data_IF_613011018647
#
_entry.id   IF_613011018647
#
_cell.length_a   1.000
_cell.length_b   1.000
_cell.length_c   1.000
_cell.angle_alpha   90.00
_cell.angle_beta   90.00
_cell.angle_gamma   90.00
#
_symmetry.space_group_name_H-M   'P 1'
#
loop_
_entity.id
_entity.type
_entity.pdbx_description
1 polymer ?
#
# COMPACT_ATOMS: atom_id res chain seq x y z
N UNK A 1 -11.40 -10.19 -0.70
CA UNK A 1 -11.21 -11.24 -2.17
C UNK A 1 -12.55 -10.64 -2.68
N UNK A 2 -11.88 -10.03 -4.07
CA UNK A 2 -12.13 -9.67 -5.45
C UNK A 2 -12.95 -10.26 -6.15
N UNK A 3 -14.52 -10.16 -6.17
CA UNK A 3 -15.04 -11.06 -7.21
C UNK A 3 -15.32 -9.74 -8.27
N UNK A 4 -15.06 -10.79 -9.60
CA UNK A 4 -15.06 -9.39 -10.48
C UNK A 4 -16.97 -9.35 -11.26
N UNK A 5 -17.73 -10.07 -10.50
CA UNK A 5 -18.98 -10.05 -10.46
C UNK A 5 -19.80 -8.74 -9.78
N UNK A 6 -19.33 -8.63 -8.61
CA UNK A 6 -19.44 -7.61 -7.43
C UNK A 6 -19.02 -6.14 -8.30
N UNK A 7 -18.00 -6.16 -8.99
CA UNK A 7 -17.32 -4.93 -9.83
C UNK A 7 -18.18 -4.89 -11.35
N UNK A 8 -18.55 -5.61 -12.04
CA UNK A 8 -19.26 -5.90 -13.22
C UNK A 8 -18.39 -5.88 -14.35
N UNK A 9 -17.18 -6.28 -13.95
CA UNK A 9 -16.06 -7.02 -14.45
C UNK A 9 -16.05 -8.25 -15.23
N UNK A 10 -16.69 -9.23 -15.02
CA UNK A 10 -16.92 -10.36 -15.48
C UNK A 10 -17.75 -10.45 -16.81
N UNK A 11 -18.03 -9.43 -17.50
CA UNK A 11 -18.39 -9.04 -18.78
C UNK A 11 -17.15 -9.45 -19.90
N UNK A 12 -15.68 -8.99 -19.25
CA UNK A 12 -14.73 -9.37 -20.03
C UNK A 12 -13.81 -9.51 -19.06
N UNK A 13 -13.41 -9.99 -18.03
CA UNK A 13 -12.70 -10.75 -17.60
C UNK A 13 -13.24 -12.27 -17.85
N UNK A 14 -12.78 -13.36 -18.16
CA UNK A 14 -13.41 -14.69 -18.49
C UNK A 14 -12.90 -15.57 -17.59
N UNK A 15 -10.67 -15.20 -17.05
CA UNK A 15 -11.03 -16.41 -15.90
C UNK A 15 -9.67 -15.94 -15.13
N UNK A 16 -9.68 -15.95 -13.75
CA UNK A 16 -10.45 -16.49 -12.92
C UNK A 16 -11.49 -15.38 -12.51
N UNK A 17 -12.98 -16.22 -11.83
CA UNK A 17 -13.65 -15.41 -11.54
C UNK A 17 -13.81 -14.23 -10.32
N UNK A 18 -12.43 -13.87 -10.19
CA UNK A 18 -11.98 -13.29 -8.77
C UNK A 18 -10.75 -13.65 -8.13
N UNK A 19 -10.10 -12.89 -7.30
CA UNK A 19 -8.57 -13.35 -6.57
C UNK A 19 -8.61 -12.23 -5.20
N UNK A 20 -7.07 -13.05 -4.41
CA UNK A 20 -7.28 -12.36 -2.86
C UNK A 20 -6.35 -11.18 -3.65
N UNK A 21 -6.81 -9.76 -3.93
CA UNK A 21 -6.21 -8.72 -3.79
C UNK A 21 -5.53 -8.20 -2.60
N UNK A 22 -5.96 -8.68 -2.00
CA UNK A 22 -5.93 -8.05 -0.38
C UNK A 22 -5.41 -6.68 -0.06
N UNK A 23 -5.04 -5.62 0.83
CA UNK A 23 -5.04 -4.63 1.16
C UNK A 23 -4.27 -3.88 2.11
N UNK A 24 -3.64 -3.29 1.98
CA UNK A 24 -2.64 -2.81 3.14
C UNK A 24 -3.42 -1.36 3.77
N UNK A 25 -3.97 -1.65 5.37
CA UNK A 25 -4.34 -0.56 6.30
C UNK A 25 -3.88 -0.67 7.48
N UNK A 26 -3.41 0.72 8.01
CA UNK A 26 -2.73 1.05 9.68
C UNK A 26 -2.13 2.17 9.43
N UNK A 27 -1.79 2.67 11.02
CA UNK A 27 -1.63 4.22 10.88
C UNK A 27 0.11 4.26 10.71
N UNK A 28 1.02 5.31 10.05
CA UNK A 28 1.97 5.02 10.01
C UNK A 28 2.66 5.86 10.59
N UNK A 29 2.83 6.04 12.12
CA UNK A 29 3.69 7.36 13.15
C UNK A 29 4.72 7.64 12.23
N UNK A 30 5.33 8.78 12.69
CA UNK A 30 6.33 9.33 12.43
C UNK A 30 8.08 8.24 13.13
N UNK A 31 7.84 7.41 13.91
CA UNK A 31 8.80 6.84 14.88
C UNK A 31 8.51 5.05 14.44
N UNK A 32 7.24 4.73 13.54
CA UNK A 32 7.35 3.86 13.26
C UNK A 32 8.35 3.75 11.54
N UNK A 33 8.97 4.21 11.36
CA UNK A 33 9.69 3.82 9.78
C UNK A 33 11.38 3.08 10.28
N UNK A 34 11.05 2.30 10.35
CA UNK A 34 12.24 1.04 10.17
C UNK A 34 11.48 -0.02 11.03
N UNK A 35 10.52 -0.31 11.58
CA UNK A 35 9.88 -1.59 12.23
C UNK A 35 9.78 -2.84 11.60
N UNK A 36 10.23 -3.54 11.88
CA UNK A 36 10.11 -5.12 11.16
C UNK A 36 8.66 -5.50 10.67
N UNK A 37 8.48 -5.75 9.66
CA UNK A 37 6.60 -5.81 9.23
C UNK A 37 6.59 -4.76 8.34
N UNK A 38 7.56 -3.47 8.78
CA UNK A 38 6.88 -2.05 7.89
C UNK A 38 8.07 -2.07 7.02
N UNK A 39 7.64 -2.24 5.99
CA UNK A 39 8.85 -1.72 4.48
C UNK A 39 9.27 -0.16 4.52
N UNK A 40 10.22 0.21 5.19
CA UNK A 40 10.80 1.45 5.47
C UNK A 40 11.66 1.72 4.45
N UNK A 41 11.13 1.90 3.55
CA UNK A 41 12.96 2.75 2.64
C UNK A 41 13.81 3.73 3.28
N UNK A 42 14.54 3.82 2.88
CA UNK A 42 15.61 4.94 3.15
C UNK A 42 14.87 6.29 2.65
N UNK A 43 14.52 6.07 1.77
CA UNK A 43 13.41 7.58 1.33
C UNK A 43 11.81 8.07 2.43
N UNK A 44 11.80 7.02 2.90
CA UNK A 44 10.91 6.84 4.14
C UNK A 44 11.54 7.63 5.21
N UNK A 45 12.54 6.87 5.80
CA UNK A 45 13.54 7.44 7.00
C UNK A 45 14.02 8.65 6.82
N UNK A 46 14.74 9.55 5.75
CA UNK A 46 14.98 10.64 5.31
C UNK A 46 13.90 11.70 5.42
N UNK A 47 12.54 11.35 4.58
CA UNK A 47 11.58 11.97 4.77
C UNK A 47 10.85 12.55 5.92
N UNK A 48 11.48 11.14 6.92
CA UNK A 48 10.65 11.13 8.19
C UNK A 48 11.56 12.26 9.63
N UNK A 49 12.52 11.87 9.14
CA UNK A 49 13.69 12.79 9.69
C UNK A 49 13.48 14.36 9.40
N UNK A 50 12.92 14.71 8.09
CA UNK A 50 12.68 16.50 8.15
C UNK A 50 11.60 16.73 8.48
N UNK A 51 10.41 16.08 8.55
CA UNK A 51 9.29 16.04 9.26
C UNK A 51 9.30 16.17 10.81
N UNK A 52 9.88 15.21 11.15
CA UNK A 52 10.12 15.31 12.78
C UNK A 52 11.12 16.89 12.87
N UNK A 53 11.45 17.22 12.28
CA UNK A 53 11.77 18.42 12.39
C UNK A 53 11.38 19.43 12.24
N UNK A 54 10.32 19.69 11.87
CA UNK A 54 9.63 20.43 11.25
C UNK A 54 9.69 21.19 9.70
N UNK A 55 9.99 20.86 9.08
CA UNK A 55 10.61 20.60 7.77
C UNK A 55 9.52 20.93 6.94
N UNK A 56 8.77 21.32 6.28
CA UNK A 56 7.86 21.51 5.10
C UNK A 56 7.96 20.25 4.46
N UNK A 57 7.07 19.21 3.88
CA UNK A 57 5.86 19.44 3.82
C UNK A 57 5.21 18.94 5.52
N UNK A 58 4.95 20.46 6.24
CA UNK A 58 4.78 19.97 7.84
C UNK A 58 3.02 19.19 8.35
N UNK A 59 2.52 18.59 7.46
CA UNK A 59 1.19 18.12 7.52
C UNK A 59 0.98 16.79 7.24
N UNK A 60 1.74 16.05 6.46
CA UNK A 60 0.90 14.87 5.69
C UNK A 60 1.49 13.94 5.88
N UNK A 61 0.25 12.86 7.21
CA UNK A 61 0.66 11.52 7.50
C UNK A 61 1.04 10.98 6.55
N UNK A 62 2.40 9.73 7.12
CA UNK A 62 2.92 8.16 5.71
C UNK A 62 1.51 7.52 5.99
N UNK A 63 1.30 7.43 4.64
CA UNK A 63 0.23 6.25 4.39
C UNK A 63 0.35 4.49 4.19
N UNK A 64 0.13 3.58 4.80
CA UNK A 64 0.32 2.46 4.63
C UNK A 64 -0.05 2.22 3.42
N UNK A 65 1.17 1.50 2.16
CA UNK A 65 0.79 1.32 1.47
C UNK A 65 2.05 -0.64 1.24
N UNK A 66 1.24 -1.04 0.13
CA UNK A 66 2.16 -2.36 -0.79
C UNK A 66 3.24 -1.98 -1.27
N UNK A 67 4.29 -2.64 -0.45
CA UNK A 67 5.78 -2.19 -0.79
C UNK A 67 6.10 -3.98 -2.04
N UNK A 68 5.65 -4.83 -1.82
CA UNK A 68 5.18 -6.26 -2.84
C UNK A 68 4.12 -6.80 -3.42
N UNK A 69 4.35 -7.05 -4.95
CA UNK A 69 3.27 -7.39 -5.42
C UNK A 69 3.35 -8.55 -5.87
N UNK A 70 2.39 -9.48 -6.21
CA UNK A 70 2.53 -10.63 -6.87
C UNK A 70 2.00 -10.48 -8.47
N UNK A 71 2.45 -10.57 -9.34
CA UNK A 71 1.82 -10.63 -10.54
C UNK A 71 0.46 -12.16 -10.71
N UNK A 72 -0.44 -11.37 -11.76
CA UNK A 72 -1.03 -12.77 -11.82
C UNK A 72 -1.99 -13.02 -13.13
N UNK A 73 -1.78 -14.06 -14.20
CA UNK A 73 -2.47 -14.37 -15.16
C UNK A 73 -3.94 -13.96 -15.37
N UNK A 74 -4.51 -13.36 -16.42
CA UNK A 74 -5.59 -12.78 -16.41
C UNK A 74 -6.32 -13.66 -17.71
N UNK A 75 -7.52 -14.00 -18.54
CA UNK A 75 -7.91 -14.34 -19.98
C UNK A 75 -9.09 -13.28 -19.58
#
# INVERSE_FOLDING_TARGET
YIDFRLIGWNDWIIAPAGYYGNYCEGSCPAYMAGVPGSASSFHTAVVNQYRMRGMSPGSVNSCCIPTKLSTMSML
#
